data_IF_759702020777
#
_entry.id   IF_759702020777
#
_cell.length_a   1.000
_cell.length_b   1.000
_cell.length_c   1.000
_cell.angle_alpha   90.00
_cell.angle_beta   90.00
_cell.angle_gamma   90.00
#
_symmetry.space_group_name_H-M   'P 1'
#
loop_
_entity.id
_entity.type
_entity.pdbx_description
1 polymer ?
#
# COMPACT_ATOMS: atom_id res chain seq x y z
N UNK A 1 -17.54 -8.82 0.58
CA UNK A 1 -16.52 -7.80 -0.09
C UNK A 1 -15.22 -8.89 0.09
N UNK A 2 -14.53 -9.49 -1.17
CA UNK A 2 -13.40 -10.01 -0.69
C UNK A 2 -12.21 -9.11 0.10
N UNK A 3 -12.14 -8.53 0.32
CA UNK A 3 -10.79 -7.73 1.07
C UNK A 3 -10.72 -8.47 2.34
N UNK A 4 -11.58 -8.82 3.14
CA UNK A 4 -11.54 -9.20 4.29
C UNK A 4 -10.98 -10.58 4.63
N UNK A 5 -11.07 -11.33 3.86
CA UNK A 5 -10.15 -12.33 4.14
C UNK A 5 -8.81 -12.18 3.00
N UNK A 6 -8.76 -11.51 2.43
CA UNK A 6 -7.40 -10.79 1.80
C UNK A 6 -6.31 -10.30 3.03
N UNK A 7 -6.69 -9.66 3.59
CA UNK A 7 -6.73 -8.61 4.43
C UNK A 7 -6.12 -9.23 5.89
N UNK A 8 -6.87 -10.58 6.20
CA UNK A 8 -6.36 -11.53 7.04
C UNK A 8 -5.24 -11.62 6.22
N UNK A 9 -5.10 -13.20 5.29
CA UNK A 9 -3.86 -13.76 4.50
C UNK A 9 -2.96 -12.72 4.73
N UNK A 10 -2.87 -11.54 4.10
CA UNK A 10 -1.87 -10.43 4.19
C UNK A 10 -1.16 -10.20 5.19
N UNK A 11 -2.19 -10.02 6.44
CA UNK A 11 -1.68 -9.52 7.78
C UNK A 11 -0.66 -10.75 8.10
N UNK A 12 -1.25 -12.11 8.17
CA UNK A 12 -0.28 -13.33 8.85
C UNK A 12 1.07 -13.87 7.91
N UNK A 13 0.61 -13.21 6.74
CA UNK A 13 2.18 -13.00 5.35
C UNK A 13 3.05 -12.17 6.22
N UNK A 14 2.60 -11.35 6.61
CA UNK A 14 4.07 -10.11 7.46
C UNK A 14 3.77 -10.87 8.74
N UNK A 15 4.14 -11.28 9.39
CA UNK A 15 3.53 -11.39 10.88
C UNK A 15 4.47 -13.41 10.79
N UNK A 16 4.31 -13.90 10.03
CA UNK A 16 5.11 -15.08 10.04
C UNK A 16 6.78 -14.93 8.61
N UNK A 17 6.79 -13.93 8.06
CA UNK A 17 7.92 -13.45 7.24
C UNK A 17 8.15 -12.10 7.53
N UNK A 18 8.40 -11.35 8.55
CA UNK A 18 8.38 -9.60 8.02
C UNK A 18 9.18 -9.03 6.98
N UNK A 19 10.63 -9.99 7.28
CA UNK A 19 11.82 -9.16 5.86
C UNK A 19 11.33 -9.69 4.68
N UNK A 20 10.29 -10.26 4.20
CA UNK A 20 9.60 -10.62 3.00
C UNK A 20 9.22 -9.42 2.47
N UNK A 21 10.12 -8.33 1.00
CA UNK A 21 9.11 -7.24 0.75
C UNK A 21 7.60 -7.69 0.18
N UNK A 22 7.74 -8.59 -0.67
CA UNK A 22 6.46 -9.33 -1.45
C UNK A 22 5.04 -9.29 -0.44
N UNK A 23 5.33 -9.34 1.06
CA UNK A 23 4.44 -9.52 1.94
C UNK A 23 3.95 -8.09 2.08
N UNK A 24 5.17 -7.45 2.41
CA UNK A 24 4.45 -5.62 2.38
C UNK A 24 3.62 -4.83 1.15
N UNK A 25 4.46 -5.38 0.02
CA UNK A 25 3.59 -4.89 -0.93
C UNK A 25 2.42 -5.77 -0.99
N UNK A 26 2.52 -7.08 -0.84
CA UNK A 26 1.25 -7.47 -0.95
C UNK A 26 -0.09 -6.18 -0.06
N UNK A 27 0.35 -6.36 1.48
CA UNK A 27 -0.76 -5.70 2.21
C UNK A 27 -1.07 -4.68 2.15
N UNK A 28 -0.12 -3.48 1.06
CA UNK A 28 -0.36 -2.32 0.53
C UNK A 28 -1.45 -2.57 -0.58
N UNK A 29 -1.03 -3.38 -1.43
CA UNK A 29 -2.40 -3.72 -2.41
C UNK A 29 -3.68 -4.10 -1.96
N UNK A 30 -3.93 -4.65 -1.08
CA UNK A 30 -4.97 -5.22 0.15
C UNK A 30 -5.60 -3.43 0.45
N UNK A 31 -4.89 -2.98 1.17
CA UNK A 31 -5.86 -1.81 1.47
C UNK A 31 -5.86 -0.79 0.06
N UNK A 32 -5.17 -0.59 -0.87
CA UNK A 32 -5.51 -0.08 -2.35
C UNK A 32 -6.89 -0.67 -2.54
N UNK A 33 -7.69 -2.08 -2.57
CA UNK A 33 -8.59 -2.63 -2.65
C UNK A 33 -9.73 -2.01 -1.62
N UNK A 34 -9.25 -1.40 -0.66
CA UNK A 34 -9.91 -0.65 0.09
C UNK A 34 -10.36 0.69 0.11
N UNK A 35 -9.67 1.09 -0.43
CA UNK A 35 -9.76 2.85 -0.80
C UNK A 35 -8.86 3.37 0.33
N UNK A 36 -8.35 2.30 1.41
CA UNK A 36 -7.36 2.73 2.64
C UNK A 36 -6.16 3.45 2.33
N UNK A 37 -5.92 4.69 1.59
CA UNK A 37 -4.96 5.56 1.02
C UNK A 37 -3.95 5.50 1.49
N UNK A 38 -4.03 5.87 3.02
CA UNK A 38 -3.19 6.42 3.97
C UNK A 38 -2.51 5.53 4.43
N UNK A 39 -3.23 3.93 4.58
CA UNK A 39 -2.32 2.67 4.94
C UNK A 39 -1.76 2.21 4.17
N UNK A 40 -2.64 2.06 3.04
CA UNK A 40 -1.55 1.67 1.45
C UNK A 40 0.00 2.04 1.68
N UNK A 41 0.18 3.30 1.76
CA UNK A 41 1.36 4.23 1.57
C UNK A 41 2.15 3.65 2.67
N UNK A 42 2.03 3.69 3.77
CA UNK A 42 2.67 2.88 5.09
C UNK A 42 3.31 1.82 4.47
N UNK A 43 2.67 1.03 4.35
CA UNK A 43 2.70 0.09 3.76
C UNK A 43 3.89 -0.48 2.58
N UNK A 44 3.71 0.63 1.49
CA UNK A 44 4.43 0.69 0.36
C UNK A 44 6.07 1.30 0.78
N UNK A 45 6.10 2.23 1.48
CA UNK A 45 7.02 2.87 2.43
C UNK A 45 7.89 1.91 2.93
N UNK A 46 7.26 0.58 3.80
CA UNK A 46 7.84 -0.07 4.89
C UNK A 46 8.45 -0.89 3.59
N UNK A 47 7.69 -1.31 2.40
CA UNK A 47 8.17 -2.14 1.31
C UNK A 47 9.75 -1.51 0.97
N UNK A 48 9.89 -0.39 0.71
CA UNK A 48 10.97 0.44 0.30
C UNK A 48 12.21 0.39 1.21
N UNK A 49 11.77 0.59 2.89
CA UNK A 49 11.95 0.79 4.02
C UNK A 49 13.12 -1.01 3.98
N UNK A 50 12.64 -1.82 3.31
CA UNK A 50 13.24 -3.30 3.09
C UNK A 50 13.77 -3.23 2.09
N UNK A 51 13.33 -2.97 0.95
CA UNK A 51 14.18 -2.78 -0.71
C UNK A 51 13.88 -1.77 -0.83
N UNK A 52 15.10 -0.41 -1.40
CA UNK A 52 15.13 0.45 -1.28
C UNK A 52 14.49 0.84 -3.31
N UNK A 53 15.08 -0.17 -3.61
CA UNK A 53 14.75 -0.58 -5.32
C UNK A 53 13.84 -1.13 -5.57
N UNK A 54 12.44 -1.06 -5.06
CA UNK A 54 11.54 -1.82 -5.37
C UNK A 54 10.52 -1.44 -5.83
N UNK A 55 10.95 -1.22 -7.21
CA UNK A 55 10.37 0.17 -8.34
C UNK A 55 9.07 0.43 -8.12
N UNK A 56 7.89 -1.09 -8.30
CA UNK A 56 6.71 -1.32 -8.26
C UNK A 56 6.06 -0.30 -6.95
N UNK A 57 6.94 -0.59 -5.83
CA UNK A 57 6.32 0.53 -4.74
C UNK A 57 6.33 2.13 -4.53
N UNK A 58 7.64 2.14 -5.32
CA UNK A 58 7.63 4.27 -5.60
C UNK A 58 6.34 4.27 -6.55
N UNK A 59 5.85 3.51 -7.69
CA UNK A 59 5.18 3.85 -8.83
C UNK A 59 3.63 3.81 -8.01
N UNK A 60 3.38 2.98 -7.32
CA UNK A 60 1.95 3.01 -6.08
C UNK A 60 2.22 4.36 -5.49
N UNK A 61 3.05 4.50 -4.56
CA UNK A 61 3.28 5.57 -3.79
C UNK A 61 2.75 6.96 -4.61
N UNK A 62 3.64 7.09 -5.51
CA UNK A 62 2.80 8.24 -6.54
C UNK A 62 1.68 8.18 -7.56
N UNK A 63 1.64 7.01 -7.62
CA UNK A 63 -0.30 7.14 -8.14
C UNK A 63 -0.94 7.46 -7.35
N UNK A 64 -0.42 7.26 -5.76
CA UNK A 64 -2.14 7.63 -4.26
C UNK A 64 -1.43 8.86 -4.27
N UNK A 65 -0.56 9.54 -4.62
CA UNK A 65 -0.14 11.07 -4.17
C UNK A 65 -0.63 12.17 -5.44
N UNK A 66 -0.19 11.38 -6.54
CA UNK A 66 -1.26 12.21 -7.70
C UNK A 66 -3.01 12.34 -7.47
N UNK A 67 -2.84 10.93 -6.91
CA UNK A 67 -4.75 10.85 -6.81
C UNK A 67 -5.12 11.87 -6.06
N UNK A 68 -4.63 12.13 -4.82
CA UNK A 68 -4.75 12.64 -3.48
C UNK A 68 -4.71 13.85 -3.55
N UNK A 69 -3.29 14.75 -4.28
CA UNK A 69 -3.49 16.01 -4.80
C UNK A 69 -4.53 16.45 -5.74
N UNK A 70 -4.87 15.55 -6.74
CA UNK A 70 -6.00 16.23 -7.29
C UNK A 70 -7.39 15.91 -6.91
N UNK A 71 -7.81 15.12 -5.78
CA UNK A 71 -9.00 15.30 -5.29
C UNK A 71 -9.10 16.30 -4.40
N UNK A 72 -7.60 17.12 -3.80
CA UNK A 72 -7.76 18.15 -2.73
C UNK A 72 -7.84 19.37 -3.77
N UNK A 73 -7.55 19.72 -4.90
CA UNK A 73 -7.85 20.30 -5.68
C UNK A 73 -9.06 21.05 -6.70
N UNK A 74 -9.65 19.94 -6.65
CA UNK A 74 -11.28 19.62 -7.08
C UNK A 74 -12.01 19.97 -5.89
N UNK A 75 -11.47 20.21 -4.64
CA UNK A 75 -12.09 20.26 -3.75
C UNK A 75 -12.18 22.00 -2.78
N UNK A 76 -11.23 22.75 -3.48
CA UNK A 76 -10.87 24.00 -3.54
C UNK A 76 -11.80 24.76 -3.92
N UNK A 77 -12.60 25.55 -3.36
CA UNK A 77 -13.41 26.58 -3.94
C UNK A 77 -13.40 27.75 -5.14
#
# INVERSE_FOLDING_TARGET
RLWEDALTVARMAVEIAPHFVVNHFTLANVYIAMEEFEKAMRWYESTLELQPEFAPAKDRLRTIQCYLLTKKERRLP
#
